data_IF_806320352615
#
_entry.id   IF_806320352615
#
_cell.length_a   1.000
_cell.length_b   1.000
_cell.length_c   1.000
_cell.angle_alpha   90.00
_cell.angle_beta   90.00
_cell.angle_gamma   90.00
#
_symmetry.space_group_name_H-M   'P 1'
#
loop_
_entity.id
_entity.type
_entity.pdbx_description
1 polymer ?
#
# COMPACT_ATOMS: atom_id res chain seq x y z
N UNK A 1 7.70 23.05 38.89
CA UNK A 1 8.09 21.54 38.15
C UNK A 1 6.98 21.46 36.63
N UNK A 2 8.01 21.86 35.79
CA UNK A 2 7.29 22.23 34.51
C UNK A 2 8.81 21.70 33.79
N UNK A 3 9.31 21.22 33.61
CA UNK A 3 10.70 20.66 32.49
C UNK A 3 11.10 19.67 32.40
N UNK A 4 10.12 18.96 32.39
CA UNK A 4 10.59 17.49 32.45
C UNK A 4 9.84 17.01 30.71
N UNK A 5 8.88 18.19 30.78
CA UNK A 5 8.29 17.61 29.13
C UNK A 5 8.38 17.50 27.96
N UNK A 6 9.51 18.78 27.87
CA UNK A 6 10.03 19.64 26.19
C UNK A 6 11.47 18.22 26.42
N UNK A 7 11.86 17.92 27.06
CA UNK A 7 13.30 16.81 27.01
C UNK A 7 13.05 15.36 26.82
N UNK A 8 12.34 14.53 26.92
CA UNK A 8 11.43 14.01 26.45
C UNK A 8 10.75 13.81 24.65
N UNK A 9 10.18 14.68 24.56
CA UNK A 9 9.82 15.48 22.90
C UNK A 9 11.00 15.57 22.16
N UNK A 10 11.97 16.02 22.82
CA UNK A 10 13.15 16.26 21.97
C UNK A 10 14.10 14.72 21.41
N UNK A 11 14.13 13.91 22.51
CA UNK A 11 14.47 12.98 22.61
C UNK A 11 14.15 11.73 21.71
N UNK A 12 12.90 11.70 21.72
CA UNK A 12 11.31 11.11 20.93
C UNK A 12 11.81 10.81 19.01
N UNK A 13 11.95 12.49 19.33
CA UNK A 13 12.31 13.06 17.76
C UNK A 13 13.36 12.99 17.18
N UNK A 14 14.44 13.01 18.09
CA UNK A 14 16.00 12.76 17.75
C UNK A 14 16.29 11.23 17.54
N UNK A 15 15.21 10.62 18.15
CA UNK A 15 15.48 8.95 18.34
C UNK A 15 14.68 8.98 16.97
N UNK A 16 13.46 9.07 16.38
CA UNK A 16 12.78 8.84 15.38
C UNK A 16 13.35 9.49 13.55
N UNK A 17 14.11 10.41 14.06
CA UNK A 17 15.18 11.29 12.92
C UNK A 17 16.21 9.87 12.62
N UNK A 18 16.94 9.40 13.69
CA UNK A 18 17.97 8.47 13.54
C UNK A 18 17.27 7.15 12.96
N UNK A 19 16.18 6.32 12.89
CA UNK A 19 15.87 5.41 13.00
C UNK A 19 14.99 5.91 11.46
N UNK A 20 14.72 6.79 10.95
CA UNK A 20 14.69 7.25 9.23
C UNK A 20 15.69 7.16 8.56
N UNK A 21 16.61 7.65 9.31
CA UNK A 21 18.25 7.79 8.58
C UNK A 21 18.85 6.34 8.44
N UNK A 22 18.21 6.02 9.40
CA UNK A 22 19.06 4.33 8.89
C UNK A 22 18.01 3.56 7.80
N UNK A 23 17.30 3.36 7.80
CA UNK A 23 15.85 3.02 6.99
C UNK A 23 16.54 3.22 5.73
N UNK A 24 16.67 4.72 5.40
CA UNK A 24 16.94 5.20 4.17
C UNK A 24 18.31 4.82 3.69
N UNK A 25 19.58 4.79 4.21
CA UNK A 25 20.53 4.46 4.46
C UNK A 25 20.40 2.37 4.19
N UNK A 26 19.66 1.95 4.97
CA UNK A 26 19.60 0.24 4.36
C UNK A 26 18.95 -0.20 3.02
N UNK A 27 17.90 1.09 2.85
CA UNK A 27 17.25 0.81 1.76
C UNK A 27 17.98 0.92 0.15
N UNK A 28 19.04 1.95 0.73
CA UNK A 28 19.64 2.12 -0.83
C UNK A 28 20.77 1.36 -0.82
N UNK A 29 21.36 0.79 0.52
CA UNK A 29 22.66 -0.47 0.56
C UNK A 29 22.04 -1.71 -0.04
N UNK A 30 20.53 -2.03 -0.04
CA UNK A 30 19.87 -3.13 -0.32
C UNK A 30 19.84 -3.48 -1.57
N UNK A 31 19.48 -1.74 -2.29
CA UNK A 31 19.55 -1.46 -3.47
C UNK A 31 20.56 -1.66 -4.66
N UNK A 32 21.99 -1.29 -4.06
CA UNK A 32 22.84 -1.60 -4.64
C UNK A 32 23.76 -2.91 -4.14
N UNK A 33 23.32 -4.00 -3.48
CA UNK A 33 23.53 -4.81 -3.43
C UNK A 33 22.46 -5.71 -4.53
N UNK A 34 21.27 -5.77 -4.73
CA UNK A 34 20.14 -6.36 -5.68
C UNK A 34 20.66 -5.45 -7.12
N UNK A 35 20.99 -4.41 -7.48
CA UNK A 35 21.73 -4.16 -8.53
C UNK A 35 23.27 -5.05 -8.81
N UNK A 36 24.34 -5.22 -8.18
CA UNK A 36 24.59 -5.56 -8.15
C UNK A 36 25.13 -7.90 -8.66
N UNK A 37 23.73 -8.16 -7.82
CA UNK A 37 23.18 -9.07 -7.79
C UNK A 37 22.46 -9.35 -9.66
N UNK A 38 22.06 -7.97 -9.72
CA UNK A 38 21.91 -8.23 -11.18
C UNK A 38 22.74 -8.32 -12.28
N UNK A 39 23.61 -7.40 -12.00
CA UNK A 39 25.16 -7.64 -12.69
C UNK A 39 25.66 -8.83 -13.15
N UNK A 40 26.08 -9.24 -11.38
CA UNK A 40 26.49 -10.71 -11.86
C UNK A 40 25.72 -11.99 -12.63
N UNK A 41 24.47 -11.96 -12.36
CA UNK A 41 23.62 -12.94 -12.87
C UNK A 41 23.29 -12.36 -14.61
N UNK A 42 23.57 -11.33 -15.33
CA UNK A 42 23.80 -11.08 -16.68
C UNK A 42 24.62 -11.29 -17.66
N UNK A 43 25.53 -11.96 -16.67
CA UNK A 43 27.15 -12.56 -17.30
C UNK A 43 26.63 -13.87 -17.79
N UNK A 44 25.26 -14.75 -17.48
CA UNK A 44 25.45 -16.17 -17.87
C UNK A 44 23.74 -15.87 -18.60
N UNK A 45 23.10 -15.28 -18.56
CA UNK A 45 22.31 -15.36 -19.24
C UNK A 45 21.13 -13.96 -19.55
N UNK A 46 20.17 -13.63 -20.30
CA UNK A 46 19.51 -12.52 -20.11
C UNK A 46 18.25 -12.37 -18.99
N UNK A 47 18.48 -11.58 -18.83
CA UNK A 47 17.48 -11.12 -17.22
C UNK A 47 15.73 -11.29 -17.78
N UNK A 48 14.91 -12.12 -17.91
CA UNK A 48 13.28 -11.80 -17.58
C UNK A 48 12.59 -12.07 -16.61
N UNK A 49 11.22 -11.98 -16.51
CA UNK A 49 9.77 -11.22 -15.62
C UNK A 49 9.68 -12.54 -14.32
N UNK A 50 10.87 -13.83 -14.84
CA UNK A 50 10.33 -14.54 -13.99
C UNK A 50 11.89 -14.86 -13.00
N UNK A 51 12.62 -13.75 -13.46
CA UNK A 51 14.04 -14.12 -12.40
C UNK A 51 13.69 -13.38 -10.99
N UNK A 52 13.80 -13.77 -9.98
CA UNK A 52 14.15 -13.36 -8.29
C UNK A 52 14.94 -12.28 -8.11
N UNK A 53 16.09 -12.19 -9.08
CA UNK A 53 16.76 -11.06 -8.96
C UNK A 53 16.04 -9.71 -9.17
N UNK A 54 15.54 -10.35 -9.81
CA UNK A 54 14.57 -8.98 -10.61
C UNK A 54 13.61 -8.67 -9.98
N UNK A 55 12.50 -9.45 -10.07
CA UNK A 55 11.04 -9.67 -8.72
C UNK A 55 11.64 -8.57 -7.74
N UNK A 56 12.86 -9.19 -6.93
CA UNK A 56 13.23 -8.61 -5.77
C UNK A 56 13.92 -7.06 -5.84
N UNK A 57 14.65 -6.66 -7.30
CA UNK A 57 14.98 -5.39 -7.63
C UNK A 57 13.83 -4.35 -7.79
N UNK A 58 12.73 -5.07 -8.21
CA UNK A 58 11.44 -4.12 -8.85
C UNK A 58 10.93 -3.65 -7.38
N UNK A 59 10.54 -4.87 -6.34
CA UNK A 59 10.11 -4.66 -5.02
C UNK A 59 11.05 -3.46 -4.62
N UNK A 60 12.05 -3.22 -4.61
CA UNK A 60 13.41 -2.16 -3.67
C UNK A 60 12.90 -1.17 -4.16
N UNK A 61 13.19 -1.17 -5.39
CA UNK A 61 12.90 0.37 -6.33
C UNK A 61 11.92 0.89 -5.96
N UNK A 62 10.29 0.28 -6.43
CA UNK A 62 9.27 0.69 -5.89
C UNK A 62 8.66 1.57 -4.26
N UNK A 63 9.91 0.37 -3.21
CA UNK A 63 10.12 0.92 -1.97
C UNK A 63 10.24 2.10 -2.07
N UNK A 64 11.48 2.47 -2.32
CA UNK A 64 12.75 3.92 -2.53
C UNK A 64 11.49 4.89 -3.26
N UNK A 65 10.87 4.72 -4.56
CA UNK A 65 9.85 5.56 -4.50
C UNK A 65 9.05 5.85 -4.15
N UNK A 66 7.94 4.99 -3.23
CA UNK A 66 7.07 5.44 -2.34
C UNK A 66 7.47 5.82 -1.05
N UNK A 67 8.90 5.22 -0.40
CA UNK A 67 9.38 6.19 0.69
C UNK A 67 8.85 7.57 0.75
N UNK A 68 8.34 7.49 1.59
CA UNK A 68 7.17 8.94 2.10
C UNK A 68 6.66 9.79 0.95
N UNK A 69 6.06 9.12 0.27
CA UNK A 69 5.68 9.92 -1.47
C UNK A 69 4.05 10.45 -0.31
N UNK A 70 4.00 11.64 -0.32
CA UNK A 70 2.54 12.02 0.17
C UNK A 70 1.44 11.61 -0.85
N UNK A 71 0.18 11.67 0.27
CA UNK A 71 -1.02 11.25 -0.38
C UNK A 71 -1.10 12.75 -1.32
N UNK A 72 -2.41 12.03 -2.03
CA UNK A 72 -3.08 13.11 -3.40
C UNK A 72 -4.30 13.63 -2.49
N UNK A 73 -4.26 14.73 -2.11
CA UNK A 73 -5.29 15.56 -1.59
C UNK A 73 -6.39 16.07 -2.57
N UNK A 74 -7.84 15.23 -2.24
CA UNK A 74 -8.65 15.28 -3.30
C UNK A 74 -9.14 17.05 -2.95
N UNK A 75 -10.14 17.42 -4.18
CA UNK A 75 -10.74 19.11 -3.47
C UNK A 75 -11.59 18.54 -2.00
N UNK A 76 -12.06 17.62 -1.77
CA UNK A 76 -13.07 17.31 -0.82
C UNK A 76 -12.42 17.39 0.77
N UNK A 77 -10.80 16.99 0.50
CA UNK A 77 -9.73 17.05 1.63
C UNK A 77 -9.73 15.66 2.09
N UNK A 78 -10.38 14.53 0.97
CA UNK A 78 -10.14 12.62 1.27
C UNK A 78 -8.26 12.94 0.49
N UNK A 79 -7.34 12.30 1.51
CA UNK A 79 -6.70 11.98 1.21
C UNK A 79 -6.35 10.45 0.36
N UNK A 80 -6.39 10.64 -1.24
CA UNK A 80 -5.90 9.26 -2.09
C UNK A 80 -4.55 8.94 -2.20
N UNK A 81 -4.72 7.05 -1.81
CA UNK A 81 -3.28 7.12 -2.03
C UNK A 81 -2.58 7.67 -3.64
N UNK A 82 -2.00 8.69 -3.50
CA UNK A 82 -0.75 8.71 -4.40
C UNK A 82 0.67 7.51 -4.86
N UNK A 83 0.30 7.37 -6.50
CA UNK A 83 1.43 6.44 -6.68
C UNK A 83 2.66 7.00 -6.66
N UNK A 84 3.98 6.53 -6.99
CA UNK A 84 4.89 6.48 -7.69
C UNK A 84 4.76 7.12 -8.72
N UNK A 85 3.66 6.32 -9.95
CA UNK A 85 3.98 6.55 -11.36
C UNK A 85 2.98 8.38 -11.27
N UNK A 86 2.38 8.66 -10.64
CA UNK A 86 2.16 10.02 -10.55
C UNK A 86 3.56 10.60 -10.23
N UNK A 87 4.00 10.28 -9.68
CA UNK A 87 5.53 11.35 -9.59
C UNK A 87 6.35 10.84 -10.81
N UNK A 88 6.56 10.40 -11.24
CA UNK A 88 7.32 9.67 -12.70
C UNK A 88 6.63 10.52 -13.84
N UNK A 89 5.20 10.93 -14.03
CA UNK A 89 4.50 11.44 -14.46
C UNK A 89 4.81 12.67 -14.91
N UNK A 90 4.63 13.45 -13.68
CA UNK A 90 4.90 14.72 -13.46
C UNK A 90 6.31 15.24 -13.31
N UNK A 91 7.45 14.55 -13.07
CA UNK A 91 8.87 14.80 -13.04
C UNK A 91 9.68 14.18 -14.73
N UNK A 92 9.29 13.29 -14.92
CA UNK A 92 9.75 12.88 -16.17
C UNK A 92 9.26 13.40 -17.63
N UNK A 93 8.56 13.84 -17.93
CA UNK A 93 7.39 14.81 -19.05
C UNK A 93 8.28 14.98 -19.72
N UNK A 94 9.32 15.94 -19.28
CA UNK A 94 10.79 16.75 -20.29
C UNK A 94 11.78 15.91 -20.62
N UNK A 95 11.71 14.56 -20.36
CA UNK A 95 12.75 13.61 -20.77
C UNK A 95 12.17 12.99 -22.41
N UNK A 96 13.36 13.05 -23.41
CA UNK A 96 13.03 13.29 -24.47
C UNK A 96 12.84 11.73 -24.79
N UNK A 97 11.56 11.62 -25.75
CA UNK A 97 11.26 9.93 -26.29
C UNK A 97 10.90 9.20 -25.23
N UNK A 98 10.23 9.72 -24.04
CA UNK A 98 9.74 9.08 -23.00
C UNK A 98 8.69 8.37 -23.70
N UNK A 99 8.35 7.27 -22.66
CA UNK A 99 7.20 6.29 -22.97
C UNK A 99 6.24 6.71 -22.20
N UNK A 100 6.01 7.32 -21.26
CA UNK A 100 5.04 7.75 -20.48
C UNK A 100 3.71 7.88 -21.21
N UNK A 101 3.32 8.25 -22.28
CA UNK A 101 2.12 8.32 -23.40
C UNK A 101 1.78 6.97 -23.89
N UNK A 102 2.84 6.07 -23.85
CA UNK A 102 2.36 4.96 -23.91
C UNK A 102 1.42 4.15 -23.22
N UNK A 103 2.63 3.99 -22.09
CA UNK A 103 2.34 3.15 -20.50
C UNK A 103 0.64 4.15 -20.42
N UNK A 104 0.55 4.99 -20.55
CA UNK A 104 -0.80 5.51 -20.15
C UNK A 104 -1.85 4.94 -21.27
N UNK A 105 -1.68 4.62 -22.15
CA UNK A 105 -2.75 4.39 -23.31
C UNK A 105 -2.80 2.63 -23.39
N UNK A 106 -2.31 1.89 -23.04
CA UNK A 106 -2.29 0.66 -22.51
C UNK A 106 -3.54 0.70 -21.82
N UNK A 107 -4.45 -0.75 -22.48
CA UNK A 107 -5.93 -0.76 -22.54
C UNK A 107 -6.09 -2.13 -20.95
N UNK A 108 -4.89 -2.94 -21.03
CA UNK A 108 -4.42 -4.07 -20.29
C UNK A 108 -3.65 -4.18 -18.79
N UNK A 109 -3.60 -2.36 -18.92
CA UNK A 109 -2.85 -2.23 -17.03
C UNK A 109 -3.47 -1.04 -16.75
N UNK A 110 -4.52 -1.16 -15.85
CA UNK A 110 -5.22 -0.08 -15.40
C UNK A 110 -4.79 0.17 -14.24
N UNK A 111 -4.44 0.01 -13.93
CA UNK A 111 -4.02 0.55 -11.84
C UNK A 111 -2.62 1.45 -11.89
N UNK A 112 -2.71 2.43 -11.63
CA UNK A 112 -1.78 3.32 -11.18
C UNK A 112 -0.32 3.01 -10.98
N UNK A 113 -0.70 1.91 -10.05
CA UNK A 113 0.48 0.81 -9.77
C UNK A 113 0.98 0.23 -10.78
N UNK A 114 0.19 -0.68 -11.42
CA UNK A 114 0.45 -1.73 -12.22
C UNK A 114 1.14 -0.69 -13.86
N UNK A 115 0.68 0.15 -13.63
CA UNK A 115 1.49 1.28 -14.67
C UNK A 115 2.93 1.88 -14.52
N UNK A 116 3.32 1.81 -13.38
CA UNK A 116 4.17 2.06 -12.24
C UNK A 116 5.38 1.14 -12.73
N UNK A 117 5.05 -0.06 -12.57
CA UNK A 117 5.22 -0.96 -12.68
C UNK A 117 5.58 -1.57 -14.24
N UNK A 118 5.42 -1.41 -15.54
CA UNK A 118 4.89 -1.55 -17.06
C UNK A 118 5.94 -0.38 -16.83
N UNK A 119 6.51 1.05 -16.54
CA UNK A 119 7.11 1.51 -16.92
C UNK A 119 8.51 1.06 -16.51
N UNK A 120 9.01 0.91 -15.03
CA UNK A 120 10.04 -0.10 -15.02
C UNK A 120 10.27 -0.77 -15.82
N UNK A 121 10.08 -1.91 -16.67
CA UNK A 121 10.21 -2.78 -17.46
C UNK A 121 10.36 -2.23 -18.52
N UNK A 122 9.74 -1.31 -18.64
CA UNK A 122 9.68 -0.64 -20.55
C UNK A 122 11.03 -0.09 -20.25
N UNK A 123 11.28 0.89 -19.29
CA UNK A 123 12.73 1.95 -19.44
C UNK A 123 13.93 0.88 -18.38
N UNK A 124 13.99 -0.39 -18.31
CA UNK A 124 15.08 -1.25 -18.30
C UNK A 124 15.21 -1.70 -19.22
N UNK A 125 14.39 -1.90 -20.47
CA UNK A 125 14.88 -2.80 -21.65
C UNK A 125 14.98 -1.91 -22.75
N UNK A 126 14.48 -0.24 -22.52
CA UNK A 126 15.19 0.92 -23.18
C UNK A 126 16.46 1.35 -22.76
N UNK A 127 16.95 1.13 -21.44
CA UNK A 127 18.35 1.05 -20.62
C UNK A 127 18.65 2.45 -20.57
N UNK A 128 17.41 2.81 -19.93
CA UNK A 128 17.36 4.04 -19.93
C UNK A 128 16.69 4.76 -18.49
N UNK A 129 16.67 3.73 -16.79
CA UNK A 129 15.71 3.91 -15.92
C UNK A 129 16.84 5.03 -14.92
N UNK A 130 18.43 4.82 -15.25
CA UNK A 130 19.31 6.26 -14.79
C UNK A 130 18.62 6.90 -15.38
N UNK A 131 18.44 8.05 -16.85
CA UNK A 131 18.58 8.80 -17.20
C UNK A 131 17.18 9.53 -16.46
N UNK A 132 16.17 9.04 -16.47
CA UNK A 132 14.43 9.15 -16.31
C UNK A 132 14.87 9.73 -14.47
N UNK A 133 15.62 8.57 -13.68
CA UNK A 133 15.40 8.85 -12.05
C UNK A 133 16.14 10.26 -12.20
N UNK A 134 18.07 10.31 -12.68
CA UNK A 134 18.82 11.60 -12.96
C UNK A 134 17.61 12.95 -12.87
N UNK A 135 16.76 12.70 -14.08
CA UNK A 135 15.85 13.78 -14.81
C UNK A 135 14.80 13.90 -13.91
N UNK A 136 14.02 13.07 -12.69
CA UNK A 136 13.21 13.32 -11.82
C UNK A 136 13.57 14.31 -10.88
N UNK A 137 15.21 14.08 -10.16
CA UNK A 137 15.55 14.14 -9.27
C UNK A 137 16.09 15.90 -9.38
N UNK A 138 16.22 16.04 -10.44
CA UNK A 138 16.97 17.69 -10.94
C UNK A 138 15.48 18.55 -11.15
N UNK A 139 14.38 18.28 -11.30
CA UNK A 139 12.97 18.83 -10.75
C UNK A 139 12.51 18.53 -9.69
N UNK A 140 13.67 18.82 -8.59
CA UNK A 140 13.27 19.21 -7.68
C UNK A 140 12.06 20.04 -6.83
N UNK A 141 11.75 20.86 -7.76
CA UNK A 141 10.28 21.68 -7.23
C UNK A 141 8.98 20.54 -7.08
N UNK A 142 9.25 19.68 -8.39
CA UNK A 142 8.35 18.72 -8.43
C UNK A 142 8.45 17.44 -7.32
N UNK A 143 9.49 17.34 -7.55
CA UNK A 143 9.89 16.17 -6.22
C UNK A 143 9.76 17.20 -5.29
N UNK A 144 9.39 18.09 -4.25
CA UNK A 144 9.15 18.22 -2.91
C UNK A 144 7.95 18.82 -3.04
N UNK A 145 6.88 18.92 -4.19
CA UNK A 145 5.69 18.88 -3.79
C UNK A 145 5.24 17.14 -3.31
N UNK A 146 6.15 15.98 -4.58
CA UNK A 146 5.44 14.80 -4.34
C UNK A 146 6.00 13.89 -2.92
N UNK A 147 7.17 14.31 -2.25
CA UNK A 147 7.41 13.45 -1.38
C UNK A 147 7.83 14.27 0.13
N UNK A 148 7.50 13.58 1.31
CA UNK A 148 7.58 14.49 3.10
C UNK A 148 8.74 14.50 3.49
N UNK A 149 9.19 15.71 4.03
CA UNK A 149 10.12 15.76 4.46
C UNK A 149 11.06 14.31 5.01
N UNK A 150 12.30 14.29 4.71
CA UNK A 150 13.56 12.80 5.29
C UNK A 150 12.63 11.77 4.11
N UNK A 151 12.31 12.16 3.33
CA UNK A 151 12.25 11.34 2.25
C UNK A 151 13.44 10.84 1.27
N UNK A 152 14.01 9.55 0.69
CA UNK A 152 15.13 9.15 -0.03
C UNK A 152 15.25 10.15 -1.44
N UNK A 153 14.26 10.38 -2.13
CA UNK A 153 14.15 11.41 -2.95
C UNK A 153 14.52 13.00 -2.70
N UNK A 154 14.99 13.13 -1.48
CA UNK A 154 14.85 14.75 -0.96
C UNK A 154 16.15 14.17 -0.12
N UNK A 155 16.69 12.97 0.15
CA UNK A 155 17.83 12.81 0.49
C UNK A 155 19.37 13.02 -0.08
N UNK A 156 20.54 13.11 0.97
CA UNK A 156 21.45 12.83 -0.20
C UNK A 156 21.73 11.47 -0.78
N UNK A 157 20.93 10.56 -0.44
CA UNK A 157 20.52 9.07 -1.02
C UNK A 157 20.01 9.01 -2.32
N UNK A 158 19.79 10.26 -2.69
CA UNK A 158 19.04 10.53 -4.13
C UNK A 158 19.86 10.36 -5.46
N UNK A 159 21.07 11.10 -5.15
CA UNK A 159 22.05 11.19 -6.46
C UNK A 159 22.67 9.86 -6.10
N UNK A 160 22.96 9.29 -4.90
CA UNK A 160 23.70 7.37 -4.88
C UNK A 160 22.53 6.65 -5.68
N UNK A 161 21.53 6.88 -5.26
CA UNK A 161 20.70 5.99 -6.49
C UNK A 161 20.51 6.12 -7.32
N UNK A 162 20.75 7.41 -8.51
CA UNK A 162 20.61 7.48 -9.79
C UNK A 162 21.73 6.96 -10.14
N UNK A 163 23.24 7.51 -9.43
CA UNK A 163 24.33 6.52 -9.50
C UNK A 163 24.39 5.21 -9.62
N UNK A 164 23.74 4.67 -8.58
CA UNK A 164 23.39 3.02 -8.04
C UNK A 164 23.16 2.19 -9.84
N UNK A 165 22.03 3.36 -10.32
CA UNK A 165 20.91 2.27 -11.26
C UNK A 165 21.68 2.75 -12.34
N UNK A 166 22.86 3.35 -12.98
CA UNK A 166 23.90 3.81 -14.03
C UNK A 166 23.86 2.22 -14.23
N UNK A 167 24.55 1.06 -13.47
CA UNK A 167 25.11 -0.07 -14.17
C UNK A 167 23.97 -0.86 -14.53
N UNK A 168 22.48 -0.61 -14.43
CA UNK A 168 21.81 -2.11 -14.94
C UNK A 168 21.65 -1.28 -16.60
N UNK A 169 22.03 -0.20 -17.38
CA UNK A 169 22.48 -0.14 -18.21
C UNK A 169 23.18 -1.04 -19.30
N UNK A 170 23.76 -1.39 -18.37
CA UNK A 170 24.40 -2.19 -19.25
C UNK A 170 23.97 -3.84 -19.69
N UNK A 171 23.13 -4.05 -18.79
CA UNK A 171 22.27 -5.54 -18.98
C UNK A 171 21.00 -5.56 -19.92
N UNK A 172 20.75 -6.97 -20.51
CA UNK A 172 20.28 -7.01 -21.60
C UNK A 172 18.49 -7.78 -20.95
N UNK A 173 17.75 -6.94 -20.71
CA UNK A 173 15.99 -7.25 -19.93
C UNK A 173 15.63 -7.79 -21.16
N UNK A 174 14.66 -8.88 -21.25
CA UNK A 174 13.78 -9.41 -22.11
C UNK A 174 12.36 -9.18 -21.36
N UNK A 175 11.12 -8.58 -21.39
CA UNK A 175 10.25 -8.33 -20.60
C UNK A 175 9.15 -8.53 -21.79
N UNK A 176 7.84 -9.34 -20.77
CA UNK A 176 6.85 -9.39 -21.73
C UNK A 176 5.52 -8.82 -20.64
N UNK A 177 5.08 -7.37 -21.80
CA UNK A 177 4.00 -6.67 -21.06
C UNK A 177 2.89 -7.37 -20.91
N UNK A 178 2.34 -8.54 -19.94
CA UNK A 178 0.94 -8.82 -20.35
C UNK A 178 0.82 -8.63 -18.46
N UNK A 179 -0.63 -8.13 -19.20
CA UNK A 179 -0.86 -7.64 -17.90
C UNK A 179 -1.18 -8.51 -16.81
N UNK A 180 -1.58 -9.63 -16.40
CA UNK A 180 -1.84 -10.58 -15.53
C UNK A 180 -0.86 -9.92 -14.40
N UNK A 181 0.67 -10.01 -14.58
CA UNK A 181 1.63 -9.63 -13.83
C UNK A 181 2.11 -8.65 -13.17
N UNK A 182 1.07 -7.58 -13.65
CA UNK A 182 1.27 -6.24 -12.91
C UNK A 182 0.34 -5.61 -12.28
N UNK A 183 -1.12 -6.04 -12.65
CA UNK A 183 -1.59 -5.77 -11.53
C UNK A 183 -1.99 -6.49 -9.95
N UNK A 184 -0.56 -7.44 -9.66
CA UNK A 184 -0.90 -8.31 -8.44
C UNK A 184 -1.39 -7.38 -7.15
N UNK A 185 -2.07 -7.29 -6.68
CA UNK A 185 -2.42 -6.61 -5.30
C UNK A 185 -2.04 -6.04 -4.32
N UNK A 186 -0.68 -7.53 -4.40
CA UNK A 186 0.12 -7.61 -3.40
C UNK A 186 1.03 -6.73 -3.37
N UNK A 187 1.59 -5.97 -1.80
CA UNK A 187 2.69 -5.45 -1.94
C UNK A 187 4.16 -5.78 -2.53
N UNK A 188 4.34 -4.85 -2.78
CA UNK A 188 6.32 -5.10 -3.09
C UNK A 188 6.36 -5.91 -1.68
N UNK A 189 7.06 -7.04 -1.82
CA UNK A 189 7.85 -7.37 -0.68
C UNK A 189 9.19 -7.64 -1.17
N UNK A 190 10.06 -7.27 0.09
CA UNK A 190 11.52 -7.61 -0.27
C UNK A 190 11.99 -8.60 0.13
N UNK A 191 12.97 -9.27 -0.36
CA UNK A 191 13.79 -10.37 -0.09
C UNK A 191 14.90 -9.90 0.39
N UNK A 192 15.51 -9.96 2.01
CA UNK A 192 16.34 -9.62 2.40
C UNK A 192 17.50 -10.62 2.52
N UNK A 193 16.79 -11.78 2.25
CA UNK A 193 17.58 -13.18 2.45
C UNK A 193 19.38 -13.10 1.78
N UNK A 194 18.83 -13.01 0.43
CA UNK A 194 20.16 -12.51 -0.01
C UNK A 194 21.70 -11.36 0.07
N UNK A 195 21.35 -10.54 1.39
CA UNK A 195 21.59 -9.22 1.52
C UNK A 195 22.38 -9.29 2.80
N UNK A 196 21.83 -10.37 3.78
CA UNK A 196 22.09 -10.56 5.41
C UNK A 196 23.49 -11.16 5.06
N UNK A 197 24.34 -10.30 5.37
CA UNK A 197 25.75 -10.43 5.75
C UNK A 197 25.99 -11.07 7.35
N UNK A 198 26.33 -12.04 7.38
CA UNK A 198 26.91 -12.08 8.65
C UNK A 198 27.82 -11.71 9.43
N UNK A 199 27.89 -11.08 10.25
CA UNK A 199 28.89 -9.73 11.26
C UNK A 199 29.27 -11.04 12.48
N UNK A 200 30.45 -11.22 12.40
CA UNK A 200 31.06 -12.18 13.65
C UNK A 200 31.33 -10.83 14.68
N UNK A 201 30.71 -11.85 15.88
CA UNK A 201 31.11 -11.43 16.99
C UNK A 201 32.88 -10.92 17.28
N UNK A 202 33.30 -9.49 17.73
CA UNK A 202 33.76 -8.59 18.45
C UNK A 202 35.01 -10.04 19.25
N UNK A 203 33.87 -10.97 20.03
CA UNK A 203 34.33 -11.46 21.32
C UNK A 203 35.03 -13.10 20.36
N UNK A 204 34.58 -13.41 19.15
CA UNK A 204 35.20 -14.25 18.30
C UNK A 204 36.35 -13.92 17.88
N UNK A 205 36.78 -12.41 17.65
CA UNK A 205 37.94 -11.94 17.01
C UNK A 205 38.67 -12.10 17.82
N UNK A 206 38.97 -11.69 19.18
CA UNK A 206 39.60 -11.72 20.05
C UNK A 206 40.24 -12.70 20.32
N UNK A 207 39.24 -14.05 20.20
CA UNK A 207 39.89 -15.58 21.05
C UNK A 207 41.13 -16.30 19.45
N UNK A 208 40.57 -15.45 18.10
CA UNK A 208 41.90 -15.57 16.93
C UNK A 208 42.99 -15.09 17.67
N UNK A 209 43.71 -14.19 17.78
CA UNK A 209 44.53 -13.17 18.28
C UNK A 209 45.66 -14.43 19.23
N UNK A 210 44.61 -14.79 20.48
CA UNK A 210 45.38 -14.84 21.96
C UNK A 210 45.43 -16.68 21.48
N UNK A 211 44.57 -16.84 20.10
CA UNK A 211 45.62 -18.65 19.82
C UNK A 211 46.42 -18.44 18.94
N UNK A 212 46.70 -17.28 18.26
CA UNK A 212 47.99 -17.08 17.27
C UNK A 212 48.87 -16.81 18.07
N UNK A 213 48.85 -16.28 19.65
CA UNK A 213 49.95 -15.40 20.20
C UNK A 213 50.89 -17.14 20.50
N UNK A 214 50.19 -18.01 20.61
CA UNK A 214 50.18 -19.26 21.34
C UNK A 214 51.47 -19.96 20.63
N UNK A 215 51.51 -19.84 19.50
CA UNK A 215 52.12 -20.83 18.53
C UNK A 215 52.80 -20.59 17.47
N UNK A 216 53.31 -18.95 18.06
CA UNK A 216 55.03 -18.59 17.58
C UNK A 216 56.21 -18.48 18.56
N UNK A 217 55.76 -19.63 19.62
CA UNK A 217 56.89 -19.79 20.49
C UNK A 217 57.22 -21.14 20.55
N UNK A 218 57.81 -21.65 19.44
CA UNK A 218 58.71 -23.25 19.44
C UNK A 218 59.19 -22.59 18.12
N UNK A 219 61.14 -22.28 18.78
CA UNK A 219 61.93 -22.15 17.55
C UNK A 219 63.33 -22.73 18.32
N UNK A 220 63.82 -23.86 17.92
CA UNK A 220 65.47 -24.22 18.24
C UNK A 220 65.66 -25.14 16.96
N UNK A 221 66.39 -24.83 16.09
CA UNK A 221 67.05 -25.92 15.42
C UNK A 221 68.57 -26.97 15.58
N UNK A 222 68.70 -27.71 14.98
CA UNK A 222 70.00 -28.09 14.68
C UNK A 222 69.73 -28.87 13.38
N UNK A 223 70.95 -28.88 12.86
CA UNK A 223 70.75 -29.23 10.99
C UNK A 223 71.58 -30.92 11.18
N UNK A 224 71.25 -31.70 9.69
CA UNK A 224 71.83 -32.12 8.79
C UNK A 224 71.47 -32.62 7.50
N UNK A 225 71.54 -32.92 6.49
CA UNK A 225 70.62 -33.44 5.30
C UNK A 225 71.41 -34.70 4.68
N UNK A 226 70.19 -35.62 4.57
CA UNK A 226 70.83 -36.76 3.82
C UNK A 226 69.43 -37.70 3.70
N UNK A 227 69.30 -38.24 2.43
CA UNK A 227 68.15 -38.35 0.93
C UNK A 227 67.64 -39.92 2.42
N UNK A 228 66.49 -39.73 3.12
CA UNK A 228 65.30 -40.74 3.15
C UNK A 228 63.83 -39.42 3.54
N UNK A 229 62.92 -39.75 2.92
CA UNK A 229 61.88 -38.64 3.32
C UNK A 229 62.21 -38.08 4.56
N UNK A 230 62.70 -36.88 3.98
CA UNK A 230 63.49 -36.51 5.45
C UNK A 230 62.34 -35.81 6.56
N UNK A 231 62.81 -35.94 8.02
CA UNK A 231 62.46 -35.83 9.00
C UNK A 231 61.78 -34.30 8.84
N UNK A 232 62.23 -33.40 8.29
CA UNK A 232 61.80 -31.76 7.77
C UNK A 232 60.76 -31.72 7.04
N UNK A 233 60.96 -32.68 5.76
CA UNK A 233 59.40 -33.35 4.92
C UNK A 233 58.81 -33.81 5.79
N UNK A 234 58.61 -34.46 6.34
CA UNK A 234 57.66 -35.04 7.43
C UNK A 234 57.22 -33.76 7.77
N UNK A 235 57.69 -32.97 8.50
CA UNK A 235 56.99 -32.08 9.89
C UNK A 235 56.56 -30.78 8.80
N UNK A 236 57.31 -30.72 7.53
CA UNK A 236 56.59 -29.49 6.16
C UNK A 236 55.34 -29.89 6.48
N UNK A 237 55.09 -31.70 5.60
CA UNK A 237 53.45 -32.25 5.65
C UNK A 237 52.65 -32.02 7.08
N UNK A 238 53.55 -32.02 7.44
CA UNK A 238 52.29 -32.80 9.06
C UNK A 238 52.03 -30.84 9.51
N UNK A 239 53.22 -30.02 9.67
CA UNK A 239 52.46 -28.63 9.25
C UNK A 239 51.92 -27.82 8.41
N UNK A 240 51.64 -28.46 7.44
CA UNK A 240 50.99 -28.12 6.32
C UNK A 240 49.42 -28.23 6.49
N UNK A 241 48.99 -29.89 6.96
CA UNK A 241 47.85 -30.45 7.29
C UNK A 241 47.36 -30.27 8.55
N UNK A 242 48.20 -29.65 9.93
CA UNK A 242 47.99 -28.80 10.51
C UNK A 242 47.28 -27.59 10.74
N UNK A 243 48.49 -27.10 9.38
CA UNK A 243 47.82 -25.68 9.22
C UNK A 243 46.41 -25.90 8.15
N UNK A 244 45.68 -26.76 7.38
CA UNK A 244 44.76 -27.03 6.66
C UNK A 244 43.71 -27.39 7.72
N UNK A 245 44.14 -28.34 8.64
CA UNK A 245 42.72 -28.66 10.10
C UNK A 245 42.18 -27.83 10.32
N UNK A 246 43.40 -26.49 10.81
CA UNK A 246 43.15 -25.17 11.58
C UNK A 246 42.23 -24.57 11.02
N UNK A 247 42.43 -24.43 9.64
CA UNK A 247 41.80 -23.44 8.58
C UNK A 247 40.29 -24.21 8.31
N UNK A 248 40.02 -25.45 8.31
CA UNK A 248 39.11 -26.22 8.02
C UNK A 248 38.23 -25.74 9.99
N UNK A 249 38.51 -25.87 10.72
CA UNK A 249 38.29 -25.82 12.23
C UNK A 249 37.88 -24.67 11.88
N UNK A 250 37.99 -23.56 11.74
CA UNK A 250 37.84 -22.46 11.52
C UNK A 250 36.53 -21.50 10.64
N UNK A 251 36.88 -22.64 9.49
CA UNK A 251 35.78 -22.20 8.56
C UNK A 251 34.25 -22.93 9.25
N UNK A 252 34.43 -23.92 9.93
CA UNK A 252 33.69 -24.59 11.00
C UNK A 252 32.62 -24.10 11.93
N UNK A 253 34.04 -23.61 12.74
CA UNK A 253 33.08 -22.41 13.55
C UNK A 253 32.82 -21.54 13.26
N UNK A 254 32.31 -20.62 12.20
CA UNK A 254 31.83 -19.70 11.37
C UNK A 254 30.98 -19.98 10.62
N UNK A 255 30.95 -21.38 10.22
CA UNK A 255 29.78 -22.05 9.94
C UNK A 255 28.52 -22.15 10.98
N UNK A 256 29.15 -22.55 12.10
CA UNK A 256 28.29 -22.99 13.10
C UNK A 256 27.69 -21.67 13.93
N UNK A 257 28.18 -20.29 13.51
CA UNK A 257 27.87 -19.22 14.60
C UNK A 257 26.90 -18.48 13.19
N UNK A 258 27.29 -18.70 11.67
CA UNK A 258 26.34 -18.01 11.07
C UNK A 258 24.95 -19.02 11.21
N UNK A 259 25.11 -20.17 10.96
CA UNK A 259 23.73 -21.36 11.69
C UNK A 259 22.92 -20.69 12.93
N UNK A 260 23.81 -19.99 13.93
CA UNK A 260 23.16 -19.64 14.91
C UNK A 260 22.27 -18.21 14.78
N UNK A 261 22.98 -17.62 14.15
CA UNK A 261 22.65 -16.33 13.65
C UNK A 261 21.38 -16.36 12.69
N UNK A 262 21.35 -17.36 12.00
CA UNK A 262 19.75 -17.73 10.95
C UNK A 262 19.17 -18.35 11.79
N UNK A 263 19.43 -19.27 12.54
CA UNK A 263 18.17 -20.10 13.38
C UNK A 263 17.53 -18.58 14.39
N UNK A 264 18.11 -18.18 14.65
CA UNK A 264 17.89 -16.98 16.18
C UNK A 264 16.62 -16.05 14.86
N UNK A 265 17.42 -15.55 13.62
CA UNK A 265 16.29 -15.29 12.67
C UNK A 265 15.25 -15.28 12.25
N UNK A 266 15.20 -16.62 12.21
CA UNK A 266 13.97 -17.54 11.93
C UNK A 266 12.98 -17.65 13.01
N UNK A 267 13.67 -18.11 14.34
CA UNK A 267 13.13 -17.56 15.72
C UNK A 267 11.96 -15.86 15.90
N UNK A 268 12.82 -15.25 15.46
CA UNK A 268 12.35 -13.68 15.47
C UNK A 268 11.09 -13.46 14.47
N UNK A 269 11.52 -13.90 13.19
CA UNK A 269 10.44 -14.20 12.39
C UNK A 269 9.18 -14.67 12.72
N UNK A 270 8.99 -16.23 12.64
CA UNK A 270 7.90 -17.01 13.67
C UNK A 270 7.53 -16.30 15.18
N UNK A 271 8.38 -15.68 15.85
CA UNK A 271 7.57 -14.50 16.79
C UNK A 271 6.53 -13.44 16.14
N UNK A 272 7.16 -12.79 14.78
CA UNK A 272 6.60 -11.86 14.53
C UNK A 272 5.31 -12.26 13.48
N UNK A 273 5.51 -12.73 12.95
CA UNK A 273 4.36 -13.62 12.28
C UNK A 273 3.36 -13.88 13.54
N UNK A 274 3.39 -14.78 14.48
CA UNK A 274 2.47 -15.16 15.03
C UNK A 274 2.04 -13.81 16.22
N UNK A 275 2.72 -13.18 16.05
CA UNK A 275 2.03 -11.78 16.75
C UNK A 275 1.56 -10.88 15.52
N UNK A 276 1.44 -10.93 14.67
CA UNK A 276 0.70 -10.15 13.24
C UNK A 276 -0.39 -10.91 13.20
N UNK A 277 -0.48 -12.73 13.02
CA UNK A 277 -1.98 -13.58 13.28
C UNK A 277 -2.72 -13.42 14.03
N UNK A 278 -1.90 -12.99 15.60
CA UNK A 278 -3.24 -12.94 16.73
C UNK A 278 -3.88 -11.23 16.36
N UNK A 279 -2.94 -10.61 16.34
CA UNK A 279 -3.96 -8.92 15.83
C UNK A 279 -4.57 -9.34 14.72
N UNK A 280 -4.60 -9.77 13.46
CA UNK A 280 -5.41 -9.96 12.02
C UNK A 280 -6.03 -10.24 13.04
N UNK A 281 -6.37 -11.61 13.56
CA UNK A 281 -7.52 -12.35 14.55
C UNK A 281 -8.30 -11.46 15.28
N UNK A 282 -7.77 -10.78 16.05
CA UNK A 282 -8.14 -9.26 16.65
C UNK A 282 -8.86 -8.29 15.85
N UNK A 283 -8.59 -8.25 14.91
CA UNK A 283 -8.87 -6.94 13.79
C UNK A 283 -10.36 -7.89 13.06
N UNK A 284 -10.20 -8.47 12.44
CA UNK A 284 -10.97 -9.58 12.10
C UNK A 284 -12.28 -9.77 12.72
N UNK A 285 -12.35 -9.69 13.93
CA UNK A 285 -13.24 -10.23 15.26
C UNK A 285 -13.85 -8.49 15.53
N UNK A 286 -13.21 -7.56 15.93
CA UNK A 286 -13.31 -6.23 15.55
C UNK A 286 -14.36 -6.12 14.02
N UNK A 287 -13.96 -5.98 13.31
CA UNK A 287 -14.77 -6.16 12.42
C UNK A 287 -16.42 -6.83 11.74
N UNK A 288 -16.03 -7.90 12.52
CA UNK A 288 -17.32 -8.95 12.24
C UNK A 288 -18.53 -8.00 13.41
N UNK A 289 -18.28 -7.47 14.72
CA UNK A 289 -18.56 -7.02 15.86
C UNK A 289 -19.07 -5.77 14.82
N UNK A 290 -18.16 -4.69 14.31
CA UNK A 290 -18.84 -3.53 13.90
C UNK A 290 -19.65 -3.78 12.78
N UNK A 291 -19.61 -5.36 11.62
CA UNK A 291 -20.92 -5.27 10.89
C UNK A 291 -21.97 -5.83 11.45
N UNK A 292 -22.05 -6.09 12.64
CA UNK A 292 -22.88 -6.67 13.71
C UNK A 292 -24.15 -5.86 14.09
N UNK A 293 -23.11 -4.78 14.26
CA UNK A 293 -23.90 -3.32 15.14
C UNK A 293 -24.05 -2.65 14.01
N UNK A 294 -23.91 -2.23 13.17
CA UNK A 294 -24.34 -1.66 11.70
C UNK A 294 -25.39 -2.15 11.43
N UNK A 295 -25.95 -3.31 11.06
CA UNK A 295 -26.96 -4.01 10.27
C UNK A 295 -27.96 -3.93 11.30
N UNK A 296 -27.64 -3.95 12.91
CA UNK A 296 -28.66 -3.98 13.34
C UNK A 296 -29.32 -2.57 13.81
N UNK A 297 -28.09 -1.81 13.88
CA UNK A 297 -28.79 0.06 13.71
C UNK A 297 -29.38 -0.27 12.57
N UNK A 298 -29.08 -0.58 11.54
CA UNK A 298 -29.83 -0.46 9.98
C UNK A 298 -31.38 -1.30 9.90
N UNK A 299 -31.39 -2.22 10.70
CA UNK A 299 -32.59 -2.67 11.04
C UNK A 299 -33.78 -2.11 11.94
N UNK A 300 -32.54 -1.39 13.35
CA UNK A 300 -33.88 -0.39 13.97
C UNK A 300 -34.26 1.27 12.81
N UNK A 301 -32.83 1.48 12.29
CA UNK A 301 -33.95 2.84 11.67
C UNK A 301 -35.07 2.44 10.40
N UNK A 302 -34.59 1.34 10.15
CA UNK A 302 -35.86 0.35 8.84
C UNK A 302 -37.22 0.53 9.80
N UNK A 303 -36.93 -0.05 10.90
CA UNK A 303 -38.59 0.39 11.80
C UNK A 303 -38.85 1.72 12.20
N UNK A 304 -37.77 2.29 12.56
CA UNK A 304 -38.39 3.82 12.63
C UNK A 304 -39.44 4.64 12.01
N UNK A 305 -38.67 4.17 10.40
CA UNK A 305 -39.22 5.22 8.98
C UNK A 305 -40.83 4.20 9.01
N UNK A 306 -40.46 3.10 9.41
CA UNK A 306 -41.65 2.41 9.05
C UNK A 306 -43.18 3.34 10.19
N UNK A 307 -42.74 3.12 11.43
CA UNK A 307 -43.38 3.87 12.17
C UNK A 307 -43.93 5.15 12.22
N UNK A 308 -42.88 5.75 11.67
CA UNK A 308 -43.00 7.35 11.41
C UNK A 308 -43.61 7.62 9.94
N UNK A 309 -43.77 6.43 8.62
CA UNK A 309 -44.73 6.28 7.75
C UNK A 309 -46.53 6.03 7.69
N UNK A 310 -46.13 5.65 9.15
CA UNK A 310 -47.59 5.14 9.69
C UNK A 310 -48.25 6.47 10.25
N UNK A 311 -47.52 6.78 11.12
CA UNK A 311 -48.39 8.13 11.70
C UNK A 311 -48.51 8.94 10.65
N UNK A 312 -47.67 9.12 9.67
CA UNK A 312 -47.80 10.13 8.83
C UNK A 312 -49.18 9.81 7.85
N UNK A 313 -49.39 9.04 7.49
CA UNK A 313 -50.93 8.14 6.97
C UNK A 313 -51.98 8.64 7.65
N UNK A 314 -51.86 8.33 8.89
CA UNK A 314 -52.91 8.17 10.03
C UNK A 314 -53.01 10.13 10.12
N UNK A 315 -51.83 11.00 10.01
CA UNK A 315 -52.00 12.19 9.91
C UNK A 315 -52.54 12.69 8.90
N UNK A 316 -52.26 12.08 7.93
CA UNK A 316 -52.67 12.50 6.27
C UNK A 316 -53.92 12.51 6.24
N UNK A 317 -54.61 10.83 6.83
CA UNK A 317 -56.05 10.58 6.68
C UNK A 317 -56.90 11.28 7.63
N UNK A 318 -56.49 11.96 8.40
CA UNK A 318 -57.24 12.94 9.60
C UNK A 318 -57.85 14.44 8.73
N UNK A 319 -56.55 14.70 8.51
CA UNK A 319 -56.36 16.01 7.44
C UNK A 319 -57.28 16.21 6.56
N UNK A 320 -57.28 14.69 5.78
CA UNK A 320 -58.22 14.85 4.78
C UNK A 320 -59.71 14.61 5.37
N UNK A 321 -60.31 14.07 6.58
CA UNK A 321 -61.44 13.87 6.75
C UNK A 321 -61.93 15.37 7.07
N UNK A 322 -61.17 15.86 8.17
CA UNK A 322 -61.55 17.11 8.56
C UNK A 322 -61.70 18.07 7.45
N UNK A 323 -60.97 18.19 6.31
CA UNK A 323 -61.34 18.85 4.72
C UNK A 323 -62.78 18.30 4.14
N UNK A 324 -62.71 17.27 4.51
CA UNK A 324 -64.05 16.61 3.91
C UNK A 324 -65.08 17.38 4.93
N UNK A 325 -65.10 16.98 6.06
CA UNK A 325 -66.33 17.64 6.99
C UNK A 325 -66.43 18.84 7.19
N UNK A 326 -65.32 19.59 6.95
CA UNK A 326 -65.38 21.51 6.89
C UNK A 326 -66.36 21.60 4.98
N UNK A 327 -65.89 21.11 3.88
CA UNK A 327 -66.29 21.20 2.79
C UNK A 327 -68.37 20.93 2.99
N UNK A 328 -68.14 19.58 3.43
CA UNK A 328 -69.82 19.39 3.51
C UNK A 328 -70.54 19.96 4.57
N UNK A 329 -69.75 20.80 5.70
CA UNK A 329 -70.48 22.12 6.25
C UNK A 329 -70.81 23.00 5.95
N UNK A 330 -69.85 23.47 4.51
CA UNK A 330 -69.78 24.68 4.18
C UNK A 330 -70.92 24.50 2.86
N UNK A 331 -71.14 23.51 2.12
CA UNK A 331 -72.01 23.06 1.29
C UNK A 331 -73.07 22.82 1.85
N UNK A 332 -73.88 22.23 2.53
CA UNK A 332 -75.10 22.13 3.39
C UNK A 332 -75.43 23.39 3.90
N UNK A 333 -74.71 24.77 4.38
CA UNK A 333 -74.82 26.12 4.38
C UNK A 333 -75.51 27.02 3.74
N UNK A 334 -75.61 26.52 1.91
CA UNK A 334 -75.56 27.11 0.88
C UNK A 334 -76.57 26.61 0.16
N UNK A 335 -77.99 27.18 0.30
CA UNK A 335 -78.86 26.74 -0.32
C UNK A 335 -78.22 26.62 -2.41
N UNK A 336 -78.42 25.42 -3.09
CA UNK A 336 -78.57 25.91 -4.17
C UNK A 336 -79.29 26.71 -4.83
N UNK A 337 -78.99 28.04 -5.89
CA UNK A 337 -80.14 28.30 -6.35
C UNK A 337 -81.00 27.57 -7.63
N UNK A 338 -82.32 26.84 -6.88
CA UNK A 338 -82.83 25.90 -8.03
C UNK A 338 -83.68 27.08 -8.78
N UNK A 339 -84.08 27.02 -10.03
CA UNK A 339 -85.12 27.44 -11.02
C UNK A 339 -85.63 28.83 -10.73
N UNK A 340 -85.56 29.78 -11.58
CA UNK A 340 -86.56 30.36 -12.44
C UNK A 340 -86.59 30.62 -13.80
N UNK A 341 -87.38 31.08 -14.30
CA UNK A 341 -87.73 31.17 -15.85
C UNK A 341 -87.09 31.82 -16.78
N UNK A 342 -87.20 31.76 -18.07
CA UNK A 342 -86.80 32.82 -18.96
C UNK A 342 -87.12 33.80 -18.83
N UNK A 343 -86.41 35.42 -19.92
CA UNK A 343 -86.63 36.65 -20.28
C UNK A 343 -86.63 37.76 -19.03
N UNK A 344 -85.39 38.00 -19.15
CA UNK A 344 -85.54 40.32 -19.59
C UNK A 344 -84.59 40.06 -19.74
N UNK A 345 -83.80 41.03 -20.66
CA UNK A 345 -83.09 42.14 -21.06
C UNK A 345 -82.67 43.39 -20.34
N UNK A 346 -81.44 43.64 -19.52
CA UNK A 346 -81.73 44.38 -18.39
C UNK A 346 -79.84 44.52 -17.81
N UNK A 347 -78.99 45.40 -18.34
CA UNK A 347 -77.90 46.15 -18.20
C UNK A 347 -77.15 46.52 -16.54
N UNK A 348 -76.19 45.62 -15.83
CA UNK A 348 -75.32 46.24 -15.31
C UNK A 348 -75.42 46.13 -13.62
N UNK A 349 -74.53 46.09 -12.93
CA UNK A 349 -72.92 45.74 -12.58
C UNK A 349 -72.20 45.17 -11.50
N UNK A 350 -71.37 45.28 -10.59
CA UNK A 350 -70.05 44.43 -11.10
C UNK A 350 -69.47 43.48 -9.54
N UNK A 351 -68.88 42.67 -9.67
CA UNK A 351 -67.34 42.28 -8.88
C UNK A 351 -66.88 40.82 -9.24
N UNK A 352 -66.05 40.94 -10.07
CA UNK A 352 -65.49 39.35 -9.74
C UNK A 352 -64.49 39.00 -9.02
N UNK A 353 -64.72 38.37 -8.03
CA UNK A 353 -63.38 38.06 -6.99
C UNK A 353 -63.00 36.71 -7.69
N UNK A 354 -62.12 37.03 -7.91
CA UNK A 354 -60.83 36.00 -8.35
C UNK A 354 -60.88 34.96 -7.13
N UNK A 355 -61.48 34.12 -7.15
CA UNK A 355 -60.81 32.73 -6.28
C UNK A 355 -59.80 31.83 -7.20
N UNK A 356 -58.14 32.00 -7.10
CA UNK A 356 -57.43 31.40 -7.51
C UNK A 356 -57.09 29.63 -6.91
N UNK A 357 -58.66 28.90 -7.57
CA UNK A 357 -58.16 27.46 -7.91
C UNK A 357 -56.56 26.98 -8.65
N UNK A 358 -55.42 27.18 -7.35
CA UNK A 358 -55.09 26.14 -8.21
C UNK A 358 -54.63 25.01 -8.14
N UNK A 359 -55.70 24.29 -9.70
CA UNK A 359 -55.49 23.13 -9.75
C UNK A 359 -53.90 22.82 -10.27
N UNK A 360 -53.11 21.96 -9.30
CA UNK A 360 -51.93 21.32 -9.39
C UNK A 360 -51.93 20.16 -9.44
N UNK A 361 -52.37 18.94 -10.83
CA UNK A 361 -52.08 17.64 -10.26
C UNK A 361 -50.77 17.40 -10.06
N UNK A 362 -50.47 16.71 -8.47
CA UNK A 362 -49.30 15.69 -8.36
C UNK A 362 -50.11 14.33 -8.59
N UNK A 363 -50.34 14.51 -9.51
CA UNK A 363 -50.20 12.21 -10.44
C UNK A 363 -48.77 11.78 -9.42
N UNK A 364 -49.02 11.41 -8.45
CA UNK A 364 -48.13 10.17 -8.26
C UNK A 364 -48.29 8.57 -7.96
N UNK A 365 -47.89 8.08 -9.22
CA UNK A 365 -47.78 6.94 -9.72
C UNK A 365 -46.84 6.26 -8.77
N UNK A 366 -46.64 5.77 -8.03
CA UNK A 366 -46.25 4.36 -7.19
C UNK A 366 -46.17 3.25 -8.10
N UNK A 367 -45.44 3.45 -8.86
CA UNK A 367 -44.77 2.05 -9.98
C UNK A 367 -43.10 1.20 -8.93
N UNK A 368 -43.48 0.76 -8.26
CA UNK A 368 -42.68 -0.49 -7.55
C UNK A 368 -42.55 -1.55 -8.72
N UNK A 369 -41.00 -1.49 -9.17
CA UNK A 369 -40.65 -2.36 -10.05
C UNK A 369 -38.99 -2.55 -9.47
N UNK A 370 -38.76 -3.42 -9.08
CA UNK A 370 -36.99 -3.78 -8.98
C UNK A 370 -36.64 -4.38 -9.95
N UNK A 371 -35.78 -4.35 -11.09
CA UNK A 371 -34.65 -5.32 -11.26
C UNK A 371 -33.48 -5.05 -11.21
N UNK A 372 -32.69 -5.91 -11.08
CA UNK A 372 -31.44 -6.58 -10.75
C UNK A 372 -30.29 -5.69 -11.93
N UNK A 373 -29.41 -5.45 -11.43
CA UNK A 373 -28.30 -5.06 -11.98
C UNK A 373 -27.34 -5.41 -13.50
N UNK A 374 -27.33 -3.90 -14.17
CA UNK A 374 -25.76 -3.78 -14.81
C UNK A 374 -25.51 -2.49 -15.52
N UNK A 375 -24.45 -2.10 -15.18
CA UNK A 375 -23.57 -1.53 -15.94
C UNK A 375 -23.87 -0.41 -16.54
N UNK A 376 -22.85 1.10 -16.14
CA UNK A 376 -22.07 2.46 -16.77
C UNK A 376 -22.87 3.67 -16.75
N UNK A 377 -22.19 4.61 -16.46
CA UNK A 377 -21.84 5.65 -17.01
C UNK A 377 -23.23 6.32 -17.65
N UNK A 378 -23.51 7.90 -17.06
CA UNK A 378 -22.47 8.68 -17.05
C UNK A 378 -22.84 10.16 -16.01
N UNK A 379 -22.46 11.04 -15.51
CA UNK A 379 -23.18 12.22 -14.84
C UNK A 379 -22.92 13.43 -15.97
N UNK A 380 -23.64 13.54 -15.54
CA UNK A 380 -23.31 15.34 -15.50
C UNK A 380 -24.30 16.67 -14.18
N UNK A 381 -23.25 16.75 -13.57
CA UNK A 381 -23.26 18.30 -13.09
C UNK A 381 -24.71 18.67 -12.53
N UNK A 382 -24.73 19.35 -11.09
CA UNK A 382 -25.47 20.93 -10.67
C UNK A 382 -25.12 21.19 -9.25
N UNK A 383 -23.60 22.91 -9.31
CA UNK A 383 -23.66 23.37 -8.26
C UNK A 383 -25.26 23.56 -7.29
N UNK A 384 -24.56 23.69 -6.53
CA UNK A 384 -24.81 24.72 -5.54
C UNK A 384 -26.14 24.96 -4.51
N UNK A 385 -26.32 25.51 -3.23
CA UNK A 385 -25.48 26.43 -2.55
C UNK A 385 -26.19 26.65 -0.60
N UNK A 386 -25.48 26.08 0.50
CA UNK A 386 -25.70 26.39 1.56
C UNK A 386 -26.63 25.96 2.11
N UNK A 387 -27.37 26.06 3.47
CA UNK A 387 -25.80 26.71 4.91
C UNK A 387 -26.12 25.91 5.98
N UNK A 388 -25.16 25.95 6.56
CA UNK A 388 -25.05 25.16 8.68
C UNK A 388 -26.04 25.58 8.76
N UNK A 389 -26.05 24.77 10.00
CA UNK A 389 -25.73 24.40 11.80
C UNK A 389 -26.06 23.46 12.25
N UNK A 390 -24.70 23.41 13.35
CA UNK A 390 -24.64 23.00 14.88
C UNK A 390 -24.31 21.69 14.89
N UNK A 391 -23.36 20.95 15.00
CA UNK A 391 -22.45 20.98 16.23
C UNK A 391 -22.78 19.63 17.05
N UNK A 392 -21.63 18.58 17.21
CA UNK A 392 -21.39 17.71 18.22
C UNK A 392 -20.03 17.75 18.21
N UNK A 393 -18.99 17.52 19.22
CA UNK A 393 -17.47 17.35 19.11
C UNK A 393 -16.90 16.16 19.69
N UNK A 394 -16.09 16.32 18.69
CA UNK A 394 -14.63 15.18 19.72
C UNK A 394 -14.96 13.83 19.08
N UNK A 395 -13.91 13.21 17.92
CA UNK A 395 -12.72 13.09 18.63
C UNK A 395 -11.50 12.89 17.58
N UNK A 396 -10.57 14.18 17.82
CA UNK A 396 -8.79 14.09 17.32
C UNK A 396 -8.11 12.65 18.14
N UNK A 397 -7.28 12.08 17.02
CA UNK A 397 -6.34 11.39 17.32
C UNK A 397 -7.09 9.46 16.91
N UNK A 398 -6.13 9.10 16.28
CA UNK A 398 -5.34 8.07 15.31
C UNK A 398 -4.83 8.70 14.21
N UNK A 399 -3.06 9.47 14.12
CA UNK A 399 -2.70 8.95 13.02
C UNK A 399 -1.47 7.59 13.59
N UNK A 400 -1.29 7.16 11.63
CA UNK A 400 -0.45 6.04 11.93
C UNK A 400 -0.76 4.98 12.37
N UNK A 401 -0.69 3.69 11.28
CA UNK A 401 0.05 2.63 11.25
C UNK A 401 -0.59 2.23 9.90
N UNK A 402 0.02 1.81 8.59
CA UNK A 402 -0.10 1.27 7.83
C UNK A 402 -0.06 -0.37 8.48
N UNK A 403 -1.41 -0.86 7.60
CA UNK A 403 -1.36 -2.49 7.40
C UNK A 403 -2.44 -2.91 6.12
N UNK A 404 -1.13 -3.57 5.02
CA UNK A 404 -1.69 -4.34 4.07
C UNK A 404 -1.49 -5.68 3.86
N UNK A 405 -1.85 -6.65 4.88
CA UNK A 405 -1.79 -7.94 4.74
C UNK A 405 -3.06 -8.82 4.61
N UNK A 406 -3.34 -9.01 3.12
CA UNK A 406 -4.13 -9.42 2.54
C UNK A 406 -3.36 -10.95 2.18
N UNK A 407 -3.42 -12.42 3.12
CA UNK A 407 -3.00 -13.72 2.63
C UNK A 407 -4.37 -14.44 2.50
N UNK A 408 -4.06 -15.12 1.46
CA UNK A 408 -4.91 -16.31 0.75
C UNK A 408 -4.77 -17.04 1.21
N UNK A 409 -5.90 -17.93 1.67
CA UNK A 409 -6.00 -19.23 2.55
C UNK A 409 -5.49 -20.49 1.78
N UNK A 410 -5.23 -21.53 2.33
CA UNK A 410 -4.19 -22.57 1.46
C UNK A 410 -6.13 -23.36 1.25
N UNK A 411 -6.40 -23.64 0.35
CA UNK A 411 -7.24 -24.52 -0.07
C UNK A 411 -6.62 -26.11 0.32
N UNK A 412 -7.53 -26.40 1.13
CA UNK A 412 -7.03 -28.28 1.98
C UNK A 412 -7.66 -29.24 0.73
N UNK A 413 -6.80 -29.72 -0.09
CA UNK A 413 -6.81 -30.93 -1.07
C UNK A 413 -6.25 -31.54 -0.49
N UNK A 414 -7.18 -32.86 0.62
CA UNK A 414 -6.52 -33.92 0.59
C UNK A 414 -6.60 -35.27 -0.27
N UNK A 415 -5.57 -35.52 -0.61
CA UNK A 415 -5.81 -36.78 -1.94
C UNK A 415 -4.98 -38.02 -0.66
N UNK A 416 -5.84 -38.64 -0.39
CA UNK A 416 -4.88 -40.10 -0.07
C UNK A 416 -4.25 -41.19 -0.96
N UNK A 417 -3.08 -41.97 -0.60
CA UNK A 417 -2.21 -42.50 -0.82
C UNK A 417 -3.15 -43.99 -1.33
N UNK A 418 -3.24 -44.32 -2.24
CA UNK A 418 -3.76 -46.20 -3.32
C UNK A 418 -2.74 -46.63 -3.13
N UNK A 419 -2.94 -47.89 -2.63
CA UNK A 419 -2.83 -49.22 -2.13
C UNK A 419 -2.51 -49.97 -3.29
N UNK A 420 -1.33 -50.54 -4.15
CA UNK A 420 -0.84 -51.06 -5.33
C UNK A 420 -0.95 -52.14 -4.69
N UNK A 421 -1.62 -53.48 -5.16
CA UNK A 421 -1.31 -54.96 -4.57
C UNK A 421 -0.20 -55.03 -6.09
N UNK A 422 0.15 -56.22 -5.37
CA UNK A 422 1.29 -57.81 -6.22
C UNK A 422 2.04 -57.31 -7.54
#
# INVERSE_FOLDING_TARGET
>A
MASLGVGLHLVRRRAAGRSAAVERRNLLTVCRFSVKTLLDRSCFETIDDSSTEFINFVSILEHILNHRLKGQTTWFGYESPRSFWDYIKAACGKVPHNCIRSIESMENVRSSRAKGRAWIRVVLMEKRLSEYMSSALRDFKTTRRCYEDGAIMLGEEAGLLADTLIGLNTIDFSFCLKGEGLDSSCPAVIDYTPYLKFTQSADSISSDEEEMRTLGSSGSESSSPDKTATAASIFTEQSNLVSKCKRFEQKYRVALEQKGYLEELVRLREAQLSAAVSHNKALQRNLADTHLSHALEKEQLEFIILELQDQLTVLKNNDLRSRQELTAHLTNQWPSPDALDANAVGTLPPAKHALLTRKSPLRVECLLHVPSRSDKEETPSLRGLCGSLTSVASYKSLASLKSSECLVSPATEISSPGITPS
#
